data_IF_475717017469
#
_entry.id   IF_475717017469
#
_cell.length_a   1.000
_cell.length_b   1.000
_cell.length_c   1.000
_cell.angle_alpha   90.00
_cell.angle_beta   90.00
_cell.angle_gamma   90.00
#
_symmetry.space_group_name_H-M   'P 1'
#
loop_
_entity.id
_entity.type
_entity.pdbx_description
1 polymer ?
#
# COMPACT_ATOMS: atom_id res chain seq x y z
N UNK A 1 15.33 28.90 8.67
CA UNK A 1 16.49 28.24 8.17
C UNK A 1 15.88 26.45 7.43
N UNK A 2 14.66 26.36 8.42
CA UNK A 2 13.43 25.40 7.29
C UNK A 2 12.98 26.11 6.29
N UNK A 3 12.71 27.25 5.79
CA UNK A 3 12.43 27.34 4.59
C UNK A 3 12.80 27.74 3.46
N UNK A 4 14.20 28.22 4.12
CA UNK A 4 15.10 28.12 2.62
C UNK A 4 15.68 26.60 2.62
N UNK A 5 15.66 25.93 3.33
CA UNK A 5 16.00 23.98 2.74
C UNK A 5 14.89 23.91 2.31
N UNK A 6 13.47 24.10 2.73
CA UNK A 6 12.31 23.47 2.08
C UNK A 6 12.67 24.10 0.35
N UNK A 7 12.45 25.40 0.28
CA UNK A 7 12.92 26.23 -1.25
C UNK A 7 13.63 25.51 -2.11
N UNK A 8 15.01 25.28 -1.07
CA UNK A 8 16.38 24.62 -2.12
C UNK A 8 15.56 23.07 -2.43
N UNK A 9 15.29 22.54 -1.82
CA UNK A 9 14.59 21.37 -2.18
C UNK A 9 13.62 21.13 -3.18
N UNK A 10 12.66 21.76 -3.23
CA UNK A 10 11.41 22.60 -3.97
C UNK A 10 11.13 23.07 -5.11
N UNK A 11 12.28 23.85 -4.98
CA UNK A 11 12.63 25.10 -6.50
C UNK A 11 14.11 24.61 -6.79
N UNK A 12 15.24 24.22 -6.05
CA UNK A 12 16.09 24.49 -7.03
C UNK A 12 16.79 22.73 -7.21
N UNK A 13 16.38 21.78 -6.39
CA UNK A 13 16.86 20.94 -6.56
C UNK A 13 15.20 20.15 -7.88
N UNK A 14 14.40 21.22 -7.77
CA UNK A 14 13.65 20.54 -9.25
C UNK A 14 12.04 19.65 -8.51
N UNK A 15 11.96 19.79 -6.87
CA UNK A 15 11.45 18.86 -6.18
C UNK A 15 10.03 18.79 -6.44
N UNK A 16 9.31 20.06 -6.98
CA UNK A 16 8.28 20.16 -7.13
C UNK A 16 7.50 19.58 -8.23
N UNK A 17 8.67 20.16 -9.43
CA UNK A 17 8.47 19.50 -11.01
C UNK A 17 8.21 17.86 -11.03
N UNK A 18 9.30 17.50 -10.21
CA UNK A 18 9.51 15.70 -10.18
C UNK A 18 8.03 15.44 -9.61
N UNK A 19 7.88 15.96 -8.56
CA UNK A 19 6.26 15.70 -7.85
C UNK A 19 5.24 15.20 -9.02
N UNK A 20 4.41 16.40 -9.65
CA UNK A 20 3.88 16.97 -10.72
C UNK A 20 4.45 15.57 -11.44
N UNK A 21 5.21 15.56 -12.25
CA UNK A 21 5.59 14.75 -13.31
C UNK A 21 5.20 13.20 -12.77
N UNK A 22 5.51 12.92 -11.77
CA UNK A 22 5.51 11.68 -10.91
C UNK A 22 4.05 11.34 -10.38
N UNK A 23 3.03 12.25 -9.89
CA UNK A 23 1.87 12.13 -9.89
C UNK A 23 1.09 12.42 -11.30
N UNK A 24 1.11 12.66 -12.25
CA UNK A 24 0.71 12.40 -13.10
C UNK A 24 1.28 10.66 -14.34
N UNK A 25 2.24 10.72 -14.12
CA UNK A 25 2.58 8.99 -14.46
C UNK A 25 2.36 8.25 -13.90
N UNK A 26 1.79 8.96 -12.45
CA UNK A 26 0.91 7.45 -11.96
C UNK A 26 -0.20 7.50 -12.09
N UNK A 27 -1.01 8.80 -11.63
CA UNK A 27 -2.53 8.40 -12.78
C UNK A 27 -3.03 7.59 -13.73
N UNK A 28 -1.80 8.21 -14.73
CA UNK A 28 -2.23 7.46 -15.80
C UNK A 28 -1.62 5.64 -16.22
N UNK A 29 -0.72 6.19 -14.91
CA UNK A 29 -0.56 4.33 -15.14
C UNK A 29 -1.66 3.68 -13.99
N UNK A 30 -2.29 4.16 -12.74
CA UNK A 30 -3.70 3.69 -12.26
C UNK A 30 -4.69 3.70 -13.15
N UNK A 31 -4.91 4.62 -14.27
CA UNK A 31 -5.80 4.58 -15.27
C UNK A 31 -5.59 3.11 -16.04
N UNK A 32 -4.09 3.08 -16.21
CA UNK A 32 -3.93 1.78 -17.44
C UNK A 32 -4.02 0.61 -16.68
N UNK A 33 -3.66 0.57 -15.47
CA UNK A 33 -3.31 -0.91 -15.28
C UNK A 33 -4.47 -1.74 -15.08
N UNK A 34 -5.72 -1.36 -14.94
CA UNK A 34 -7.04 -1.88 -14.91
C UNK A 34 -7.08 -1.97 -13.32
N UNK A 35 -8.46 -3.21 -13.57
CA UNK A 35 -8.49 -3.51 -12.03
C UNK A 35 -8.53 -5.03 -11.67
N UNK A 36 -8.19 -5.40 -10.95
CA UNK A 36 -8.45 -6.93 -10.71
C UNK A 36 -10.02 -7.73 -10.89
N UNK A 37 -9.86 -7.64 -11.88
CA UNK A 37 -11.85 -8.05 -12.41
C UNK A 37 -11.62 -9.82 -12.90
N UNK A 38 -12.44 -10.76 -12.83
CA UNK A 38 -12.66 -11.72 -12.93
C UNK A 38 -13.12 -11.05 -14.93
N UNK A 39 -12.41 -12.27 -15.66
CA UNK A 39 -12.82 -12.63 -17.47
C UNK A 39 -14.66 -12.15 -17.20
N UNK A 40 -15.03 -12.79 -16.09
CA UNK A 40 -16.28 -13.12 -15.89
C UNK A 40 -17.23 -11.55 -15.65
N UNK A 41 -17.01 -10.95 -14.83
CA UNK A 41 -17.21 -9.59 -14.23
C UNK A 41 -16.75 -8.80 -15.95
N UNK A 42 -15.54 -8.48 -16.10
CA UNK A 42 -15.75 -7.71 -17.58
C UNK A 42 -16.27 -8.18 -18.84
N UNK A 43 -16.40 -8.89 -18.74
CA UNK A 43 -17.69 -9.32 -20.05
C UNK A 43 -19.32 -9.09 -19.73
N UNK A 44 -19.32 -8.76 -18.71
CA UNK A 44 -20.81 -8.98 -18.05
C UNK A 44 -20.75 -7.57 -17.03
N UNK A 45 -20.39 -6.56 -16.91
CA UNK A 45 -20.45 -5.88 -15.61
C UNK A 45 -21.60 -4.95 -15.26
N UNK A 46 -22.43 -4.63 -16.45
CA UNK A 46 -23.76 -3.90 -16.86
C UNK A 46 -24.52 -4.56 -15.92
N UNK A 47 -24.52 -5.73 -15.87
CA UNK A 47 -25.36 -7.10 -15.33
C UNK A 47 -24.66 -7.34 -14.23
N UNK A 48 -23.75 -7.48 -13.21
CA UNK A 48 -22.84 -7.69 -12.24
C UNK A 48 -23.35 -6.51 -11.81
N UNK A 49 -23.33 -5.12 -12.18
CA UNK A 49 -23.08 -4.38 -10.85
C UNK A 49 -24.98 -4.02 -10.92
N UNK A 50 -25.66 -4.59 -11.55
CA UNK A 50 -27.08 -4.80 -11.46
C UNK A 50 -27.50 -5.24 -10.34
N UNK A 51 -26.86 -6.70 -10.20
CA UNK A 51 -26.95 -7.62 -9.19
C UNK A 51 -26.48 -7.24 -7.91
N UNK A 52 -25.07 -6.46 -8.43
CA UNK A 52 -24.24 -6.37 -6.73
C UNK A 52 -25.42 -4.88 -5.93
N UNK A 53 -25.78 -4.20 -6.86
CA UNK A 53 -26.92 -3.48 -6.28
C UNK A 53 -27.85 -3.77 -5.27
N UNK A 54 -28.40 -4.53 -5.84
CA UNK A 54 -29.49 -5.23 -5.45
C UNK A 54 -28.97 -6.19 -4.18
N UNK A 55 -28.07 -6.81 -4.05
CA UNK A 55 -27.71 -7.92 -3.00
C UNK A 55 -26.81 -7.51 -2.61
N UNK A 56 -26.26 -6.62 -2.47
CA UNK A 56 -25.15 -5.85 -1.57
C UNK A 56 -25.51 -5.43 -0.04
N UNK A 57 -24.60 -5.67 1.16
CA UNK A 57 -24.69 -5.39 2.29
C UNK A 57 -24.82 -6.53 3.26
N UNK A 58 -25.48 -6.80 4.53
CA UNK A 58 -25.98 -7.73 5.29
C UNK A 58 -26.79 -9.02 4.82
N UNK A 59 -26.45 -9.88 5.00
CA UNK A 59 -26.94 -11.00 4.79
C UNK A 59 -28.12 -11.63 5.52
N UNK A 60 -29.46 -11.07 5.68
CA UNK A 60 -30.59 -11.68 6.51
C UNK A 60 -31.00 -12.68 5.87
N UNK A 61 -31.86 -13.52 6.62
CA UNK A 61 -32.48 -15.34 6.18
C UNK A 61 -33.58 -14.55 4.93
N UNK A 62 -34.19 -13.79 5.16
CA UNK A 62 -35.06 -13.55 3.61
C UNK A 62 -33.81 -12.85 2.28
N UNK A 63 -33.20 -12.78 2.54
CA UNK A 63 -31.96 -12.34 1.11
C UNK A 63 -31.43 -13.82 0.99
N UNK A 64 -30.99 -14.29 1.71
CA UNK A 64 -30.39 -15.83 2.23
C UNK A 64 -31.39 -16.68 1.50
N UNK A 65 -32.59 -16.89 1.40
CA UNK A 65 -34.04 -17.34 0.80
C UNK A 65 -34.20 -17.21 -0.58
N UNK A 66 -34.17 -15.85 -0.67
CA UNK A 66 -34.13 -15.36 -1.91
C UNK A 66 -33.27 -16.06 -3.05
N UNK A 67 -31.80 -15.56 -3.05
CA UNK A 67 -30.20 -15.73 -3.36
C UNK A 67 -30.33 -17.72 -4.03
N UNK A 68 -30.95 -18.43 -2.79
CA UNK A 68 -30.85 -19.55 -3.14
C UNK A 68 -31.79 -19.78 -4.15
N UNK A 69 -32.89 -19.43 -4.26
CA UNK A 69 -34.61 -20.28 -4.82
C UNK A 69 -33.52 -19.12 -6.34
N UNK A 70 -32.94 -18.01 -6.93
CA UNK A 70 -32.53 -17.38 -8.03
C UNK A 70 -31.24 -18.05 -8.26
N UNK A 71 -30.50 -18.93 -7.56
CA UNK A 71 -29.40 -19.91 -7.97
C UNK A 71 -30.31 -20.70 -8.77
N UNK A 72 -31.40 -21.87 -7.73
CA UNK A 72 -31.79 -22.74 -8.76
C UNK A 72 -32.69 -22.44 -10.29
N UNK A 73 -32.96 -20.97 -10.18
CA UNK A 73 -33.65 -20.81 -11.21
C UNK A 73 -32.50 -20.57 -12.23
N UNK A 74 -31.47 -19.50 -12.04
CA UNK A 74 -29.86 -19.57 -12.82
C UNK A 74 -29.14 -20.97 -13.43
N UNK A 75 -29.18 -22.19 -12.51
CA UNK A 75 -28.81 -22.81 -13.12
C UNK A 75 -29.47 -23.86 -13.76
N UNK A 76 -31.19 -23.59 -14.44
CA UNK A 76 -31.58 -23.78 -15.11
C UNK A 76 -31.44 -23.18 -16.42
N UNK A 77 -30.90 -21.92 -16.73
CA UNK A 77 -30.88 -21.17 -17.61
C UNK A 77 -29.47 -20.98 -18.34
N UNK A 78 -28.55 -21.08 -19.54
CA UNK A 78 -28.17 -20.82 -19.98
C UNK A 78 -27.37 -19.08 -20.72
N UNK A 79 -27.84 -18.39 -19.37
CA UNK A 79 -27.81 -17.58 -20.59
C UNK A 79 -26.45 -16.51 -19.50
N UNK A 80 -25.61 -15.34 -20.02
CA UNK A 80 -24.65 -14.84 -20.05
C UNK A 80 -24.88 -14.21 -18.23
N UNK A 81 -26.04 -13.83 -18.22
CA UNK A 81 -26.28 -13.60 -16.93
C UNK A 81 -26.18 -14.23 -15.60
N UNK A 82 -26.15 -15.37 -16.04
CA UNK A 82 -25.97 -16.60 -14.99
C UNK A 82 -24.36 -16.35 -14.60
N UNK A 83 -23.40 -16.07 -15.65
CA UNK A 83 -21.88 -15.83 -14.96
C UNK A 83 -21.74 -14.76 -14.19
N UNK A 84 -22.77 -14.03 -14.37
CA UNK A 84 -22.34 -12.50 -13.28
C UNK A 84 -23.05 -12.72 -12.14
N UNK A 85 -24.16 -13.16 -12.10
CA UNK A 85 -24.82 -13.65 -10.97
C UNK A 85 -23.88 -15.16 -9.82
N UNK A 86 -23.47 -15.86 -10.64
CA UNK A 86 -23.25 -16.83 -9.64
C UNK A 86 -21.43 -16.22 -9.15
N UNK A 87 -20.87 -15.44 -9.70
CA UNK A 87 -20.18 -14.60 -9.07
C UNK A 87 -20.04 -14.37 -7.54
N UNK A 88 -21.43 -13.38 -7.80
CA UNK A 88 -21.67 -13.02 -6.47
C UNK A 88 -22.55 -14.18 -5.68
N UNK A 89 -23.35 -15.10 -6.29
CA UNK A 89 -23.63 -16.31 -5.58
C UNK A 89 -22.58 -17.00 -5.14
N UNK A 90 -21.35 -16.85 -5.17
CA UNK A 90 -19.73 -17.84 -4.83
C UNK A 90 -19.49 -16.76 -4.06
N UNK A 91 -19.71 -15.11 -3.70
CA UNK A 91 -18.89 -14.45 -2.54
C UNK A 91 -20.26 -14.69 -1.38
N UNK A 92 -21.24 -14.51 -1.62
CA UNK A 92 -22.54 -15.00 -1.08
C UNK A 92 -22.16 -16.36 -0.35
N UNK A 93 -21.85 -17.70 -0.88
CA UNK A 93 -21.62 -19.16 -0.23
C UNK A 93 -20.28 -19.10 0.99
N UNK A 94 -19.76 -18.49 1.07
CA UNK A 94 -18.73 -17.73 1.61
C UNK A 94 -19.39 -17.03 2.67
N UNK A 95 -19.37 -15.64 2.46
CA UNK A 95 -20.32 -14.88 3.17
C UNK A 95 -21.29 -15.68 4.42
N UNK A 96 -22.19 -16.46 3.81
CA UNK A 96 -23.20 -17.67 4.73
C UNK A 96 -22.68 -17.83 6.08
N UNK A 97 -21.17 -18.60 5.85
CA UNK A 97 -20.42 -19.18 7.37
C UNK A 97 -20.49 -18.05 8.03
N UNK A 98 -20.27 -16.60 8.19
CA UNK A 98 -20.20 -15.70 9.17
C UNK A 98 -20.79 -14.64 8.89
N UNK A 99 -22.30 -15.21 8.88
CA UNK A 99 -23.08 -13.36 8.56
C UNK A 99 -22.99 -12.28 9.06
N UNK A 100 -22.38 -12.23 10.66
CA UNK A 100 -21.67 -11.60 11.25
C UNK A 100 -21.19 -10.33 11.29
N UNK A 101 -20.13 -11.22 10.29
CA UNK A 101 -18.86 -10.52 10.17
C UNK A 101 -18.50 -10.19 8.70
N UNK A 102 -19.32 -10.46 7.88
CA UNK A 102 -19.10 -10.68 6.18
C UNK A 102 -20.17 -10.35 5.29
N UNK A 103 -20.10 -9.36 4.96
CA UNK A 103 -21.54 -8.75 4.10
C UNK A 103 -21.06 -8.99 2.76
N UNK A 104 -21.93 -8.80 1.88
CA UNK A 104 -21.90 -8.43 -0.14
C UNK A 104 -21.32 -7.27 -0.08
N UNK A 105 -20.85 -7.16 -1.12
CA UNK A 105 -19.92 -6.01 -1.78
C UNK A 105 -19.22 -6.10 -3.04
N UNK A 106 -18.93 -5.09 -3.52
CA UNK A 106 -18.23 -5.23 -4.70
C UNK A 106 -16.56 -5.09 -4.17
N UNK A 107 -16.12 -5.86 -4.10
CA UNK A 107 -14.34 -6.22 -3.43
C UNK A 107 -13.53 -5.77 -4.71
N UNK A 108 -13.71 -5.19 -6.18
CA UNK A 108 -12.85 -5.25 -7.10
C UNK A 108 -11.71 -3.28 -6.59
N UNK A 109 -12.60 -2.53 -5.89
CA UNK A 109 -12.04 -1.30 -5.91
C UNK A 109 -11.47 -1.58 -4.12
N UNK A 110 -11.79 -1.89 -3.35
CA UNK A 110 -11.11 -2.24 -1.96
C UNK A 110 -9.94 -3.13 -2.65
N UNK A 111 -10.19 -4.39 -3.27
CA UNK A 111 -9.25 -4.97 -3.39
C UNK A 111 -7.82 -3.99 -3.83
N UNK A 112 -8.29 -3.51 -5.17
CA UNK A 112 -7.18 -2.61 -5.90
C UNK A 112 -6.51 -1.81 -4.80
N UNK A 113 -6.93 -1.72 -3.84
CA UNK A 113 -6.02 -0.34 -2.72
C UNK A 113 -5.79 -1.01 -1.91
N UNK A 114 -6.02 -2.19 -1.39
CA UNK A 114 -5.44 -2.67 0.02
C UNK A 114 -4.70 -4.05 -0.29
N UNK A 115 -4.52 -4.91 -1.45
CA UNK A 115 -3.86 -6.24 -1.75
C UNK A 115 -2.81 -5.29 -2.80
N UNK A 116 -2.64 -4.44 -3.24
CA UNK A 116 -1.62 -3.70 -4.15
C UNK A 116 -0.21 -4.16 -3.62
N UNK A 117 0.44 -5.22 -3.46
CA UNK A 117 1.36 -5.85 -2.79
C UNK A 117 2.59 -5.31 -3.41
N UNK A 118 2.86 -5.25 -4.48
CA UNK A 118 4.33 -4.22 -4.80
C UNK A 118 4.54 -2.74 -4.29
N UNK A 119 6.39 -2.66 -3.84
CA UNK A 119 6.41 -1.01 -3.99
C UNK A 119 6.20 -0.20 -5.26
N UNK A 120 5.49 0.45 -4.87
CA UNK A 120 5.04 1.98 -6.12
C UNK A 120 6.65 2.33 -6.66
N UNK A 121 6.93 1.81 -8.14
CA UNK A 121 7.93 2.02 -8.46
C UNK A 121 8.16 3.25 -8.68
N UNK A 122 7.17 3.88 -9.03
CA UNK A 122 6.74 5.77 -9.50
C UNK A 122 7.30 6.27 -8.27
N UNK A 123 6.54 6.00 -7.27
CA UNK A 123 6.60 6.66 -5.65
C UNK A 123 8.35 6.37 -5.13
N UNK A 124 9.05 5.39 -5.47
CA UNK A 124 10.11 4.66 -5.27
C UNK A 124 11.31 5.47 -5.91
N UNK A 125 11.47 5.85 -7.19
CA UNK A 125 12.35 6.73 -7.88
C UNK A 125 11.91 7.92 -7.72
N UNK A 126 11.03 8.70 -7.70
CA UNK A 126 10.69 10.01 -6.54
C UNK A 126 11.28 10.32 -5.63
N UNK A 127 11.45 9.49 -4.46
CA UNK A 127 11.46 9.44 -3.15
C UNK A 127 13.16 9.16 -3.07
N UNK A 128 13.56 8.56 -4.44
CA UNK A 128 15.17 8.82 -4.28
C UNK A 128 15.34 10.15 -4.98
N UNK A 129 14.88 10.22 -5.92
CA UNK A 129 15.47 11.77 -6.55
C UNK A 129 15.43 13.03 -5.61
N UNK A 130 13.96 12.74 -4.73
CA UNK A 130 14.19 13.93 -3.57
C UNK A 130 15.16 14.00 -2.86
N UNK A 131 15.51 12.46 -2.14
CA UNK A 131 16.35 12.48 -1.01
C UNK A 131 17.84 12.47 -1.20
N UNK A 132 18.45 11.56 -2.28
CA UNK A 132 19.60 11.48 -3.09
C UNK A 132 20.35 12.60 -2.82
N UNK A 133 20.03 13.90 -3.95
CA UNK A 133 20.48 15.05 -4.06
C UNK A 133 20.72 15.45 -2.85
N UNK A 134 19.74 15.63 -2.17
CA UNK A 134 19.82 16.72 -0.32
C UNK A 134 21.51 16.49 -0.03
N UNK A 135 21.78 15.95 0.37
CA UNK A 135 23.33 15.19 1.05
C UNK A 135 25.00 14.87 0.54
N UNK A 136 24.32 13.66 -1.05
CA UNK A 136 25.10 14.00 -1.67
C UNK A 136 25.44 14.90 -2.90
N UNK A 137 24.55 15.64 -2.83
CA UNK A 137 25.36 16.91 -3.56
C UNK A 137 26.23 18.15 -2.45
N UNK A 138 25.88 17.67 -1.45
CA UNK A 138 27.00 18.69 -0.46
C UNK A 138 28.44 18.02 0.09
N UNK A 139 28.59 16.68 -0.50
CA UNK A 139 29.68 16.41 -0.41
C UNK A 139 30.31 16.15 -1.72
N UNK A 140 29.49 16.52 -3.10
CA UNK A 140 30.47 16.50 -4.36
C UNK A 140 30.63 17.80 -4.52
N UNK A 141 30.03 18.72 -3.83
CA UNK A 141 30.49 20.25 -4.03
C UNK A 141 31.35 20.90 -2.65
N UNK A 142 31.90 20.09 -1.46
CA UNK A 142 32.59 20.28 -0.85
C UNK A 142 31.98 20.87 0.29
N UNK A 143 30.69 21.62 0.10
CA UNK A 143 30.20 22.28 1.18
C UNK A 143 29.98 21.36 2.40
N UNK A 144 29.94 20.42 2.97
CA UNK A 144 29.64 19.39 4.09
C UNK A 144 30.97 20.00 5.00
N UNK A 145 32.24 20.09 4.28
CA UNK A 145 33.23 20.38 5.46
C UNK A 145 33.16 21.78 5.81
N UNK A 146 32.74 23.21 5.00
CA UNK A 146 31.88 24.30 5.58
C UNK A 146 30.92 24.49 6.86
N UNK A 147 30.24 23.23 6.42
CA UNK A 147 28.85 23.15 7.38
C UNK A 147 29.09 22.35 8.33
N UNK A 148 30.14 21.65 8.48
CA UNK A 148 30.47 21.15 9.57
C UNK A 148 31.62 21.98 10.77
N UNK A 149 32.11 22.81 10.07
CA UNK A 149 32.77 23.62 11.01
C UNK A 149 31.78 25.19 11.67
N UNK A 150 30.75 25.28 10.95
CA UNK A 150 29.79 26.43 11.59
C UNK A 150 29.26 25.36 12.88
N UNK A 151 29.01 26.71 13.43
CA UNK A 151 28.38 26.20 15.13
C UNK A 151 27.17 25.60 15.04
N UNK A 152 25.91 25.63 14.21
CA UNK A 152 25.09 25.04 14.58
C UNK A 152 25.07 23.82 12.93
N UNK A 153 25.70 24.03 12.75
CA UNK A 153 26.04 22.98 11.19
C UNK A 153 25.64 21.73 11.13
N UNK A 154 26.23 21.06 12.40
CA UNK A 154 26.44 19.87 13.06
C UNK A 154 24.83 19.25 13.07
N UNK A 155 24.58 19.07 14.37
CA UNK A 155 23.27 18.47 14.75
C UNK A 155 22.05 19.80 14.11
N UNK A 156 21.92 20.90 14.34
CA UNK A 156 21.00 21.82 13.88
C UNK A 156 20.68 21.67 12.63
N UNK A 157 21.01 21.52 11.70
CA UNK A 157 20.73 21.84 10.50
C UNK A 157 20.44 20.84 9.91
N UNK A 158 21.29 19.16 10.23
CA UNK A 158 20.85 17.98 9.93
C UNK A 158 19.95 17.34 10.21
N UNK A 159 19.32 17.66 11.48
CA UNK A 159 18.04 17.53 11.71
C UNK A 159 17.06 18.48 10.82
N UNK A 160 16.91 19.81 10.44
CA UNK A 160 16.28 20.26 10.08
C UNK A 160 15.98 19.53 8.75
N UNK A 161 17.14 19.31 7.90
CA UNK A 161 17.31 18.64 6.81
C UNK A 161 16.42 17.27 6.67
N UNK A 162 16.61 16.16 7.98
CA UNK A 162 16.14 15.48 8.05
C UNK A 162 14.27 15.17 8.05
N UNK A 163 14.27 16.45 8.81
CA UNK A 163 12.36 16.44 9.27
C UNK A 163 11.98 17.02 7.80
N UNK A 164 12.43 17.91 6.99
CA UNK A 164 11.77 18.73 5.93
C UNK A 164 12.33 17.34 5.32
N UNK A 165 12.70 16.49 4.78
CA UNK A 165 12.70 15.31 3.93
C UNK A 165 11.60 14.09 4.29
N UNK A 166 11.70 13.95 5.64
CA UNK A 166 10.85 12.77 5.90
C UNK A 166 9.26 13.31 6.01
N UNK A 167 9.39 14.93 6.00
CA UNK A 167 7.87 15.38 6.03
C UNK A 167 7.39 15.53 4.25
N UNK A 168 8.16 16.04 3.50
CA UNK A 168 8.00 15.87 1.93
C UNK A 168 8.01 14.97 1.61
N UNK A 169 8.71 13.46 2.22
CA UNK A 169 8.41 12.00 1.73
C UNK A 169 7.04 11.72 2.42
N UNK A 170 6.33 11.86 3.35
CA UNK A 170 5.19 11.68 3.66
C UNK A 170 4.25 12.67 2.94
N UNK A 171 4.57 13.66 2.52
CA UNK A 171 3.25 14.49 1.87
C UNK A 171 3.12 13.80 0.55
N UNK A 172 4.50 13.51 -0.31
CA UNK A 172 3.96 12.80 -1.33
C UNK A 172 3.89 11.63 -1.35
N UNK A 173 3.78 10.92 -0.43
CA UNK A 173 3.12 9.53 -0.35
C UNK A 173 1.78 9.64 0.18
N UNK A 174 1.04 10.32 0.48
CA UNK A 174 -0.26 10.69 1.08
C UNK A 174 -0.76 11.43 -0.01
N UNK A 175 -0.19 12.15 -0.90
CA UNK A 175 -0.70 12.49 -2.28
C UNK A 175 -0.81 11.35 -3.33
N UNK A 176 0.00 10.26 -3.47
CA UNK A 176 0.35 9.07 -4.41
C UNK A 176 -1.22 8.55 -3.94
N UNK A 177 -1.49 8.20 -2.68
CA UNK A 177 -2.42 7.32 -2.26
C UNK A 177 -3.90 7.98 -2.36
N UNK A 178 -3.89 9.30 -2.59
CA UNK A 178 -4.88 10.22 -2.83
C UNK A 178 -5.16 10.08 -3.91
N UNK A 179 -4.12 10.66 -5.40
CA UNK A 179 -4.50 10.03 -6.76
C UNK A 179 -4.60 8.32 -6.96
N UNK A 180 -4.23 7.67 -6.21
CA UNK A 180 -4.85 6.16 -6.31
C UNK A 180 -6.56 6.21 -5.90
N UNK A 181 -6.61 6.82 -4.56
CA UNK A 181 -8.01 6.58 -4.19
C UNK A 181 -9.17 7.40 -5.20
N UNK A 182 -8.64 8.45 -5.40
CA UNK A 182 -9.79 9.17 -6.46
C UNK A 182 -9.85 8.41 -8.19
N UNK A 183 -8.77 7.49 -8.27
CA UNK A 183 -8.86 6.81 -9.51
C UNK A 183 -9.86 5.79 -9.46
N UNK A 184 -9.27 5.14 -8.47
CA UNK A 184 -10.33 3.90 -8.21
C UNK A 184 -11.52 3.88 -7.54
N UNK A 185 -11.82 5.27 -6.66
CA UNK A 185 -13.67 5.57 -6.37
C UNK A 185 -14.19 6.08 -7.92
N UNK A 186 -14.20 6.27 -9.12
CA UNK A 186 -13.96 7.39 -9.44
C UNK A 186 -14.66 5.72 -11.23
N UNK A 187 -13.42 5.07 -10.97
CA UNK A 187 -13.74 3.60 -11.62
C UNK A 187 -14.61 2.47 -11.78
N UNK A 188 -14.33 2.26 -10.60
CA UNK A 188 -14.82 1.12 -10.04
C UNK A 188 -15.76 1.91 -8.80
N UNK A 189 -16.15 2.75 -8.19
CA UNK A 189 -16.67 2.78 -7.01
C UNK A 189 -15.81 1.80 -5.96
N UNK A 190 -16.35 2.43 -4.86
CA UNK A 190 -16.12 2.76 -3.24
C UNK A 190 -17.15 2.14 -1.93
N UNK A 191 -17.69 1.41 -2.49
CA UNK A 191 -19.19 1.26 -1.45
C UNK A 191 -18.51 0.05 -0.28
N UNK A 192 -19.41 0.05 0.48
CA UNK A 192 -19.15 -0.63 1.56
C UNK A 192 -17.83 -0.56 2.23
N UNK A 193 -17.15 1.05 2.75
CA UNK A 193 -16.49 1.25 3.26
C UNK A 193 -16.44 1.28 4.57
N UNK A 194 -17.64 1.00 5.61
CA UNK A 194 -18.24 0.78 6.90
C UNK A 194 -18.35 -0.46 7.20
N UNK A 195 -18.06 -1.45 6.21
CA UNK A 195 -18.45 -3.18 6.15
C UNK A 195 -17.55 -3.31 7.19
N UNK A 196 -17.45 -4.29 7.70
CA UNK A 196 -15.91 -5.30 8.39
C UNK A 196 -15.15 -5.83 7.44
N UNK A 197 -14.12 -5.88 7.32
CA UNK A 197 -12.68 -6.27 7.14
C UNK A 197 -12.86 -7.40 6.19
N UNK A 198 -13.54 -8.71 7.20
CA UNK A 198 -13.72 -9.80 6.84
C UNK A 198 -14.70 -9.99 6.17
N UNK A 199 -15.30 -8.94 5.36
CA UNK A 199 -16.40 -9.05 3.92
C UNK A 199 -15.24 -8.76 2.61
N UNK A 200 -13.93 -8.70 2.58
CA UNK A 200 -12.58 -9.14 1.49
C UNK A 200 -12.82 -9.98 1.51
N UNK A 201 -12.70 -11.14 0.33
CA UNK A 201 -12.13 -12.38 0.44
C UNK A 201 -10.99 -12.59 0.43
N UNK A 202 -9.79 -11.54 0.21
CA UNK A 202 -8.59 -12.01 0.89
C UNK A 202 -8.04 -11.69 2.42
N UNK A 203 -9.40 -11.08 3.13
CA UNK A 203 -9.32 -10.88 4.65
C UNK A 203 -10.17 -11.44 5.31
N UNK A 204 -10.90 -12.46 4.96
CA UNK A 204 -12.08 -13.52 5.24
C UNK A 204 -11.16 -13.79 6.82
N UNK A 205 -10.12 -13.87 6.99
CA UNK A 205 -9.37 -14.74 8.20
C UNK A 205 -8.84 -13.72 8.93
N UNK A 206 -9.38 -12.53 9.05
CA UNK A 206 -8.26 -11.85 9.64
C UNK A 206 -8.78 -11.33 11.22
N UNK A 207 -7.97 -11.59 12.29
CA UNK A 207 -8.92 -11.34 13.78
C UNK A 207 -8.84 -9.86 13.77
N UNK A 208 -9.01 -8.94 12.96
CA UNK A 208 -9.50 -7.53 13.36
C UNK A 208 -10.75 -7.39 12.76
N UNK A 209 -11.48 -6.70 14.29
CA UNK A 209 -12.92 -6.61 13.85
C UNK A 209 -13.04 -4.89 13.28
N UNK A 210 -12.43 -4.82 12.36
CA UNK A 210 -12.38 -3.36 11.80
C UNK A 210 -13.06 -2.96 10.19
N UNK A 211 -13.46 -1.66 10.06
CA UNK A 211 -13.92 -1.43 9.05
C UNK A 211 -13.56 -1.67 7.75
N UNK A 212 -13.30 -1.83 6.65
CA UNK A 212 -12.69 -1.76 5.07
C UNK A 212 -12.17 -0.26 5.16
N UNK A 213 -12.73 0.63 5.35
CA UNK A 213 -12.35 2.10 5.67
C UNK A 213 -11.64 2.65 6.21
N UNK A 214 -11.21 1.99 7.60
CA UNK A 214 -10.39 2.30 8.82
C UNK A 214 -8.78 1.43 8.38
N UNK A 215 -9.30 -0.08 8.11
CA UNK A 215 -8.21 -1.09 7.07
C UNK A 215 -7.44 0.04 6.62
N UNK A 216 -8.26 0.72 4.83
CA UNK A 216 -7.21 1.68 4.49
C UNK A 216 -6.37 2.67 4.99
N UNK A 217 -7.27 2.90 6.03
CA UNK A 217 -6.52 4.65 7.37
C UNK A 217 -5.51 3.77 7.13
N UNK A 218 -5.39 2.92 8.13
CA UNK A 218 -3.91 2.07 8.74
C UNK A 218 -3.14 1.55 7.44
N UNK A 219 -3.53 1.42 6.85
CA UNK A 219 -2.08 1.00 5.28
C UNK A 219 -1.89 2.06 4.36
N UNK A 220 -2.16 3.55 4.46
CA UNK A 220 -1.98 4.78 4.22
C UNK A 220 -0.93 5.39 5.04
N UNK A 221 -1.43 4.98 6.59
CA UNK A 221 -0.23 5.27 7.61
C UNK A 221 0.89 4.80 7.54
N UNK A 222 0.71 3.26 7.44
CA UNK A 222 2.18 2.78 7.26
C UNK A 222 3.32 2.74 6.12
N UNK A 223 2.22 3.36 4.86
CA UNK A 223 2.90 4.04 3.28
C UNK A 223 4.01 5.39 4.14
N UNK A 224 3.25 5.62 5.23
CA UNK A 224 3.68 7.33 4.69
C UNK A 224 4.62 7.07 5.70
N UNK A 225 4.32 6.19 7.47
CA UNK A 225 5.99 5.98 8.03
C UNK A 225 7.20 5.31 7.49
N UNK A 226 6.70 3.99 6.10
CA UNK A 226 7.55 3.74 5.27
C UNK A 226 8.26 4.93 5.06
N UNK A 227 7.86 5.67 4.01
CA UNK A 227 8.61 6.94 3.04
C UNK A 227 9.36 7.64 4.08
N UNK A 228 8.73 7.69 5.29
CA UNK A 228 9.08 9.15 6.52
C UNK A 228 11.05 7.96 6.60
N UNK A 229 10.55 6.19 7.14
CA UNK A 229 11.93 5.89 7.00
C UNK A 229 12.66 5.79 5.86
N UNK A 230 12.11 5.43 4.78
CA UNK A 230 12.92 5.41 3.96
C UNK A 230 13.95 6.59 3.45
N UNK A 231 12.88 8.30 3.94
CA UNK A 231 14.12 8.83 3.21
C UNK A 231 15.32 9.00 4.17
N UNK A 232 14.74 8.90 5.35
CA UNK A 232 15.98 8.82 6.79
C UNK A 232 16.94 7.76 6.02
N UNK A 233 16.75 6.71 5.49
CA UNK A 233 17.77 5.53 5.02
C UNK A 233 18.50 6.00 4.21
N UNK A 234 18.02 6.55 3.65
CA UNK A 234 18.60 7.39 2.33
C UNK A 234 19.61 8.34 2.54
N UNK A 235 19.48 8.98 3.52
CA UNK A 235 20.35 10.36 4.11
C UNK A 235 20.95 9.50 4.82
N UNK A 236 21.13 8.52 5.56
CA UNK A 236 22.02 7.62 5.75
C UNK A 236 23.24 6.76 5.12
N UNK A 237 22.63 6.01 4.06
CA UNK A 237 23.39 5.82 2.92
C UNK A 237 24.15 6.91 2.03
N UNK A 238 23.83 8.20 1.84
CA UNK A 238 24.13 9.47 1.19
C UNK A 238 25.32 9.57 2.21
N UNK A 239 25.36 9.76 3.47
CA UNK A 239 26.58 9.93 4.61
C UNK A 239 27.73 8.97 4.12
N UNK A 240 27.12 7.49 3.99
CA UNK A 240 28.17 6.53 4.23
C UNK A 240 28.93 6.61 2.62
N UNK A 241 28.27 6.43 2.23
CA UNK A 241 28.83 6.41 0.41
C UNK A 241 29.38 7.91 -0.06
N UNK A 242 28.61 8.68 0.33
CA UNK A 242 29.12 10.35 -0.07
C UNK A 242 29.62 10.12 -2.14
N UNK A 243 28.68 9.16 -2.75
CA UNK A 243 28.12 9.00 -4.20
C UNK A 243 27.07 8.78 -4.61
N UNK A 244 26.17 10.02 -5.47
CA UNK A 244 24.91 9.68 -5.82
C UNK A 244 24.65 8.81 -6.50
N UNK A 245 25.40 7.91 -7.04
CA UNK A 245 25.63 6.58 -8.13
C UNK A 245 24.98 5.47 -6.95
N UNK A 246 26.33 5.24 -6.10
CA UNK A 246 26.22 4.42 -5.37
C UNK A 246 24.57 4.09 -3.93
N UNK A 247 24.24 5.66 -3.49
CA UNK A 247 23.67 5.71 -3.02
C UNK A 247 22.29 5.64 -3.48
N UNK A 248 21.81 5.61 -5.03
CA UNK A 248 20.41 5.34 -5.10
C UNK A 248 20.74 3.70 -5.94
N UNK A 249 21.72 3.15 -6.30
CA UNK A 249 21.15 1.56 -6.11
C UNK A 249 21.35 0.88 -5.03
N UNK A 250 21.96 1.30 -3.82
CA UNK A 250 21.95 0.73 -2.63
C UNK A 250 20.61 1.30 -1.81
N UNK A 251 19.55 2.25 -2.57
CA UNK A 251 18.21 2.30 -2.13
C UNK A 251 17.22 1.63 -3.01
N UNK A 252 17.43 1.53 -4.28
CA UNK A 252 16.74 0.79 -5.00
C UNK A 252 16.49 -0.43 -4.46
N UNK A 253 18.14 -1.62 -4.05
CA UNK A 253 18.05 -2.62 -3.54
C UNK A 253 17.77 -3.18 -2.11
N UNK A 254 17.98 -2.33 -1.30
CA UNK A 254 16.82 -2.14 0.14
C UNK A 254 15.46 -1.90 -0.03
N UNK A 255 15.01 -1.39 -0.86
CA UNK A 255 13.88 -1.43 -0.91
C UNK A 255 12.85 -2.77 -2.16
N UNK A 256 13.50 -2.94 -3.26
CA UNK A 256 13.31 -4.56 -4.03
C UNK A 256 13.72 -5.63 -3.66
N UNK A 257 14.72 -5.59 -3.19
CA UNK A 257 15.70 -7.47 -3.03
C UNK A 257 14.77 -7.88 -2.53
N UNK A 258 13.83 -7.24 -0.97
CA UNK A 258 13.38 -8.35 -0.34
C UNK A 258 11.95 -8.87 -0.89
N UNK A 259 11.39 -8.46 -1.83
CA UNK A 259 10.25 -8.75 -2.56
C UNK A 259 10.75 -9.43 -3.40
N UNK A 260 12.14 -9.70 -3.98
CA UNK A 260 12.98 -10.73 -5.01
C UNK A 260 12.98 -11.76 -4.54
N UNK A 261 13.96 -12.08 -3.49
CA UNK A 261 14.26 -12.91 -2.49
C UNK A 261 13.72 -13.57 -1.65
N UNK A 262 13.00 -13.02 -0.77
CA UNK A 262 12.53 -13.15 0.74
C UNK A 262 10.95 -14.16 0.11
N UNK A 263 10.44 -13.87 -0.58
CA UNK A 263 9.07 -14.20 -0.65
C UNK A 263 8.25 -13.55 0.22
N UNK A 264 7.20 -13.95 0.52
CA UNK A 264 6.37 -12.96 1.26
C UNK A 264 7.14 -13.11 2.92
N UNK A 265 7.72 -14.03 3.40
CA UNK A 265 8.04 -13.64 4.65
C UNK A 265 8.90 -12.58 4.90
N UNK A 266 10.64 -11.90 3.94
CA UNK A 266 11.25 -10.73 3.91
C UNK A 266 10.12 -9.37 3.90
N UNK A 267 8.97 -9.64 2.61
CA UNK A 267 7.59 -8.79 2.43
C UNK A 267 7.21 -7.73 4.05
N UNK A 268 6.59 -9.46 4.43
CA UNK A 268 5.37 -9.03 5.54
C UNK A 268 6.30 -8.67 6.70
N UNK A 269 6.81 -9.93 7.17
CA UNK A 269 7.33 -10.04 8.81
C UNK A 269 8.60 -9.18 9.05
N UNK A 270 9.71 -8.57 8.20
CA UNK A 270 10.71 -7.57 8.45
C UNK A 270 10.16 -6.57 8.61
N UNK A 271 10.16 -5.33 9.29
CA UNK A 271 9.96 -4.23 10.05
C UNK A 271 11.07 -3.58 8.79
N UNK A 272 11.25 -3.84 7.22
CA UNK A 272 12.04 -3.20 6.22
C UNK A 272 11.49 -1.76 5.71
N UNK A 273 11.97 -0.95 5.34
CA UNK A 273 11.39 0.39 4.55
C UNK A 273 10.48 -0.51 3.60
N UNK A 274 10.76 -1.40 2.52
CA UNK A 274 9.84 -2.67 1.84
C UNK A 274 8.39 -2.97 2.14
N UNK A 275 8.24 -2.94 3.44
CA UNK A 275 7.33 -3.72 3.63
C UNK A 275 6.18 -2.47 4.29
N UNK A 276 6.96 -1.67 4.78
CA UNK A 276 6.01 -0.47 5.25
C UNK A 276 5.21 -0.07 4.11
N UNK A 277 6.39 0.12 3.11
CA UNK A 277 5.83 1.14 1.64
C UNK A 277 5.15 0.28 0.97
N UNK A 278 4.76 -1.02 1.00
CA UNK A 278 3.74 -1.85 0.54
C UNK A 278 2.52 -1.88 1.10
N UNK A 279 2.68 -1.82 2.76
CA UNK A 279 1.26 -1.36 3.67
C UNK A 279 0.53 -2.63 4.25
N UNK A 280 0.33 -3.68 3.23
CA UNK A 280 -0.65 -4.31 3.67
C UNK A 280 -0.24 -5.68 4.76
N UNK A 281 1.40 -5.95 4.33
CA UNK A 281 1.49 -7.01 5.90
C UNK A 281 1.48 -6.13 7.59
N UNK A 282 1.29 -4.94 7.71
CA UNK A 282 1.15 -4.66 8.65
C UNK A 282 -0.06 -4.53 9.63
N UNK A 283 -1.54 -4.35 8.94
CA UNK A 283 -2.45 -4.34 9.43
C UNK A 283 -3.08 -5.59 9.80
N UNK A 284 -3.27 -6.67 8.83
CA UNK A 284 -3.73 -7.78 8.69
C UNK A 284 -3.78 -9.58 9.33
N UNK A 285 -3.07 -9.17 10.76
CA UNK A 285 -2.65 -10.40 11.47
C UNK A 285 -2.30 -11.51 10.41
N UNK A 286 -2.89 -12.08 9.82
CA UNK A 286 -3.25 -13.44 8.87
C UNK A 286 -3.11 -12.98 7.21
N UNK A 287 -2.41 -13.58 6.53
CA UNK A 287 -2.56 -13.65 5.03
C UNK A 287 -3.12 -15.17 4.78
N UNK A 288 -4.06 -14.78 3.74
CA UNK A 288 -4.52 -16.47 3.55
C UNK A 288 -4.06 -16.43 1.86
N UNK A 289 -3.49 -17.48 1.73
CA UNK A 289 -3.11 -17.93 0.38
C UNK A 289 -3.97 -18.99 -0.09
N UNK A 290 -4.73 -19.08 -0.80
CA UNK A 290 -5.16 -20.60 -1.63
C UNK A 290 -4.72 -20.64 -2.72
N UNK A 291 -4.08 -22.08 -1.87
CA UNK A 291 -3.35 -23.15 -2.69
C UNK A 291 -4.17 -24.47 -3.07
N UNK A 292 -3.17 -25.20 -3.62
CA UNK A 292 -3.86 -26.23 -4.40
C UNK A 292 -3.27 -27.80 -3.49
N UNK A 293 -3.34 -28.37 -2.75
CA UNK A 293 -2.75 -30.18 -2.39
C UNK A 293 -2.52 -30.82 -3.53
N UNK A 294 -2.12 -31.76 -2.81
CA UNK A 294 -1.86 -32.75 -3.88
C UNK A 294 -3.02 -33.63 -4.80
N UNK A 295 -3.89 -33.32 -4.31
CA UNK A 295 -5.10 -33.90 -4.99
C UNK A 295 -5.85 -32.72 -5.36
N UNK A 296 -5.38 -31.64 -5.94
CA UNK A 296 -5.73 -30.42 -6.63
C UNK A 296 -7.06 -29.84 -5.81
N UNK A 297 -7.21 -30.14 -4.60
CA UNK A 297 -8.40 -29.52 -3.89
C UNK A 297 -7.95 -28.26 -3.45
N UNK A 298 -8.54 -27.05 -3.70
CA UNK A 298 -8.68 -25.78 -2.64
C UNK A 298 -8.19 -25.97 -1.32
N UNK A 299 -6.77 -25.32 -1.11
CA UNK A 299 -6.91 -25.23 0.36
C UNK A 299 -6.54 -23.97 0.79
N UNK A 300 -6.85 -23.62 2.37
CA UNK A 300 -5.93 -22.02 2.27
C UNK A 300 -4.94 -22.42 3.09
N UNK A 301 -3.77 -21.86 2.60
CA UNK A 301 -2.22 -21.88 3.08
C UNK A 301 -2.27 -20.11 3.84
N UNK A 302 -2.71 -20.70 5.37
CA UNK A 302 -2.29 -19.61 6.24
C UNK A 302 -0.50 -19.08 5.53
N UNK A 303 -0.54 -17.78 5.39
CA UNK A 303 1.26 -17.39 4.89
C UNK A 303 2.05 -16.95 6.13
N UNK A 304 1.30 -15.91 6.83
CA UNK A 304 2.34 -15.15 7.50
C UNK A 304 1.16 -14.64 8.58
N UNK A 305 1.64 -14.67 10.27
CA UNK A 305 1.11 -13.53 10.66
C UNK A 305 1.33 -12.54 10.67
N UNK A 306 0.74 -11.12 10.43
CA UNK A 306 1.12 -10.03 9.97
C UNK A 306 1.78 -9.60 11.28
N UNK A 307 2.57 -8.10 11.44
CA UNK A 307 3.67 -7.38 12.32
C UNK A 307 2.93 -7.46 13.25
N UNK A 308 3.82 -7.77 14.56
CA UNK A 308 3.11 -7.81 15.81
C UNK A 308 3.17 -6.29 16.29
N UNK A 309 2.45 -5.93 17.32
CA UNK A 309 2.41 -4.54 18.25
C UNK A 309 4.10 -4.37 18.38
N UNK A 310 4.75 -6.04 18.60
CA UNK A 310 6.11 -5.30 19.65
C UNK A 310 7.06 -4.94 18.33
N UNK A 311 7.31 -5.87 17.23
CA UNK A 311 7.76 -5.58 16.05
C UNK A 311 7.66 -4.09 16.05
N UNK A 312 6.44 -3.23 15.66
CA UNK A 312 6.43 -2.07 15.43
C UNK A 312 6.64 -1.47 16.52
N UNK A 313 7.04 -1.46 17.84
CA UNK A 313 7.75 -1.01 18.81
C UNK A 313 9.08 -0.98 18.76
N UNK A 314 9.43 -1.94 18.30
CA UNK A 314 11.21 -2.34 18.03
C UNK A 314 11.48 -1.61 16.78
N UNK A 315 10.47 -1.06 15.72
CA UNK A 315 10.57 -0.48 14.05
C UNK A 315 11.19 1.20 14.86
N UNK A 316 9.55 1.47 15.72
CA UNK A 316 10.18 3.11 16.24
C UNK A 316 11.17 3.13 16.97
N UNK A 317 11.85 2.29 17.60
CA UNK A 317 13.03 2.31 18.18
C UNK A 317 14.28 2.23 17.92
N UNK A 318 14.53 1.24 16.38
CA UNK A 318 15.33 1.64 15.67
C UNK A 318 15.27 2.64 14.71
N UNK A 319 13.92 3.19 14.14
CA UNK A 319 13.94 4.36 13.95
C UNK A 319 14.64 5.42 14.57
N UNK A 320 14.08 5.74 15.77
CA UNK A 320 14.72 6.87 16.78
C UNK A 320 16.56 6.58 16.73
N UNK A 321 16.96 5.33 16.92
CA UNK A 321 18.30 5.12 17.17
C UNK A 321 18.95 5.47 15.68
N UNK A 322 18.80 5.33 14.62
CA UNK A 322 18.85 5.67 13.41
C UNK A 322 18.98 7.70 13.47
N UNK A 323 17.90 7.52 13.97
CA UNK A 323 17.59 9.53 13.74
C UNK A 323 18.86 10.24 14.16
N UNK A 324 19.23 9.68 16.24
CA UNK A 324 19.97 9.77 16.76
C UNK A 324 21.18 9.85 16.05
N UNK A 325 21.99 8.57 15.39
CA UNK A 325 22.79 8.60 14.79
C UNK A 325 23.26 9.52 13.93
N UNK A 326 22.83 9.70 13.26
CA UNK A 326 22.41 11.14 12.19
C UNK A 326 22.81 12.13 12.52
N UNK A 327 22.11 12.39 13.93
CA UNK A 327 22.44 14.22 13.98
C UNK A 327 23.69 14.00 15.10
N UNK A 328 24.27 12.85 15.78
CA UNK A 328 25.00 12.84 16.32
C UNK A 328 26.44 13.12 14.95
#
# INVERSE_FOLDING_TARGET
>A
MLQVELKKILFHHKGLLLLLIALAAYAVFCVGSGYDSSYVIDRNEDTYLTYMERWQGEITEEKAQEMEAEYAEATRSDDGRKAAFLTIYNQYYYAKEDPAHRFLMDERGWDTLLTHDGVNVILLLFLLALCVPVFCGEYQCGMAQILRSCRNGRGRLAGIKLGSLAALAVLATALFQLVQFVVVALSVGLDGASYPLQSLSFFEHSPYLISVGQAYGIVVLSRCLGAAWFAILIALLSILFRQTVLTTFSGIAVSILPHLIGGSFLKYVLPLPAGLLAGTGYVWGTLTEVGYDEDWNLIDIVTFPGITPEQFGFLIVLFLAIVCLLVW
#
